data_IF_615631730793
#
_entry.id   IF_615631730793
#
_cell.length_a   1.000
_cell.length_b   1.000
_cell.length_c   1.000
_cell.angle_alpha   90.00
_cell.angle_beta   90.00
_cell.angle_gamma   90.00
#
_symmetry.space_group_name_H-M   'P 1'
#
loop_
_entity.id
_entity.type
_entity.pdbx_description
1 polymer ?
#
# COMPACT_ATOMS: atom_id res chain seq x y z
N UNK A 1 -24.50 57.38 -40.40
CA UNK A 1 -25.73 56.28 -40.52
C UNK A 1 -25.74 54.76 -40.52
N UNK A 2 -25.67 54.29 -39.51
CA UNK A 2 -26.13 54.10 -38.28
C UNK A 2 -25.34 53.15 -37.21
N UNK A 3 -25.40 53.22 -36.27
CA UNK A 3 -24.61 52.50 -35.21
C UNK A 3 -25.38 50.97 -35.10
N UNK A 4 -25.17 50.11 -34.77
CA UNK A 4 -25.34 49.11 -33.49
C UNK A 4 -24.18 48.38 -33.03
N UNK A 5 -23.18 48.34 -32.26
CA UNK A 5 -22.25 47.43 -31.24
C UNK A 5 -23.59 46.44 -30.28
N UNK A 6 -22.84 45.59 -29.88
CA UNK A 6 -22.80 44.67 -28.74
C UNK A 6 -23.91 43.45 -28.99
N UNK A 7 -23.09 42.00 -28.75
CA UNK A 7 -23.23 41.24 -28.20
C UNK A 7 -21.97 40.15 -27.03
N UNK A 8 -21.17 40.74 -26.36
CA UNK A 8 -20.26 39.70 -25.36
C UNK A 8 -21.44 38.91 -25.20
N UNK A 9 -21.08 37.64 -25.26
CA UNK A 9 -21.75 36.72 -24.62
C UNK A 9 -20.63 35.82 -23.61
N UNK A 10 -20.70 36.69 -22.72
CA UNK A 10 -20.24 35.65 -21.15
C UNK A 10 -20.57 34.40 -21.01
N UNK A 11 -20.51 33.40 -21.52
CA UNK A 11 -20.69 31.98 -21.24
C UNK A 11 -20.49 31.95 -19.55
N UNK A 12 -21.37 31.97 -18.59
CA UNK A 12 -21.04 31.38 -17.44
C UNK A 12 -20.48 30.01 -17.23
N UNK A 13 -19.54 29.90 -16.92
CA UNK A 13 -18.51 28.55 -16.39
C UNK A 13 -19.01 28.46 -15.07
N UNK A 14 -20.51 27.87 -14.67
CA UNK A 14 -20.38 27.53 -13.06
C UNK A 14 -19.43 26.68 -12.79
N UNK A 15 -18.69 26.53 -12.48
CA UNK A 15 -17.78 25.28 -11.31
C UNK A 15 -18.92 24.57 -10.68
N UNK A 16 -18.65 23.86 -10.99
CA UNK A 16 -19.13 22.65 -10.27
C UNK A 16 -18.02 22.10 -9.40
N UNK A 17 -18.02 22.93 -7.93
CA UNK A 17 -17.38 22.89 -6.54
C UNK A 17 -17.45 20.87 -6.58
N UNK A 18 -16.89 19.86 -7.13
CA UNK A 18 -16.92 18.63 -6.63
C UNK A 18 -16.81 18.94 -5.05
N UNK A 19 -17.51 18.05 -3.90
CA UNK A 19 -17.27 18.54 -2.75
C UNK A 19 -16.32 17.26 -2.77
N UNK A 20 -15.14 17.68 -1.95
CA UNK A 20 -13.89 16.55 -1.84
C UNK A 20 -14.37 16.02 -0.61
N UNK A 21 -14.67 14.86 -0.95
CA UNK A 21 -15.23 13.58 0.19
C UNK A 21 -13.79 13.44 0.57
N UNK A 22 -13.62 13.29 2.01
CA UNK A 22 -12.70 13.21 2.68
C UNK A 22 -12.51 11.72 2.83
N UNK A 23 -11.18 11.31 2.14
CA UNK A 23 -11.10 9.73 2.30
C UNK A 23 -11.31 8.82 4.30
N UNK A 24 -12.39 7.56 3.95
CA UNK A 24 -12.38 7.41 5.18
C UNK A 24 -10.85 6.78 5.76
N UNK A 25 -10.74 7.47 6.65
CA UNK A 25 -9.48 7.24 7.61
C UNK A 25 -9.67 6.32 8.79
N UNK A 26 -10.61 5.63 8.80
CA UNK A 26 -11.04 4.82 9.80
C UNK A 26 -10.32 4.02 9.44
N UNK A 27 -9.38 3.15 10.20
CA UNK A 27 -8.88 1.50 10.42
C UNK A 27 -9.78 0.20 10.29
N UNK A 28 -10.19 -0.25 9.81
CA UNK A 28 -10.84 -1.55 9.15
C UNK A 28 -10.48 -2.50 9.07
N UNK A 29 -10.24 -3.75 10.78
CA UNK A 29 -9.88 -5.34 10.56
C UNK A 29 -10.36 -5.68 9.15
N UNK A 30 -9.55 -6.38 8.65
CA UNK A 30 -9.78 -7.67 7.09
C UNK A 30 -8.67 -8.41 7.80
N UNK A 31 -9.58 -9.86 6.85
CA UNK A 31 -9.11 -11.44 6.56
C UNK A 31 -7.34 -10.91 6.58
N UNK A 32 -6.35 -11.89 6.67
CA UNK A 32 -4.80 -12.32 6.17
C UNK A 32 -5.07 -12.44 4.56
N UNK A 33 -4.56 -11.75 3.72
CA UNK A 33 -4.34 -11.74 2.76
C UNK A 33 -3.62 -13.05 2.09
N UNK A 34 -4.48 -14.10 1.55
CA UNK A 34 -3.21 -15.05 0.70
C UNK A 34 -2.30 -15.39 0.03
N UNK A 35 -1.26 -15.41 1.01
CA UNK A 35 0.25 -15.11 0.23
C UNK A 35 0.66 -16.21 -0.69
N UNK A 36 0.75 -17.02 -1.51
CA UNK A 36 0.94 -18.17 -1.67
C UNK A 36 2.12 -18.06 -2.28
N UNK A 37 3.04 -16.94 -2.80
CA UNK A 37 4.18 -17.10 -3.37
C UNK A 37 5.09 -16.45 -2.08
N UNK A 38 4.78 -16.17 -0.60
CA UNK A 38 5.13 -15.98 -0.06
C UNK A 38 6.51 -16.88 0.46
N UNK A 39 8.29 -16.39 0.62
CA UNK A 39 9.25 -17.68 0.83
C UNK A 39 9.72 -16.84 2.51
N UNK A 40 9.22 -18.08 3.05
CA UNK A 40 9.83 -17.68 4.79
C UNK A 40 11.28 -17.35 4.95
N UNK A 41 11.69 -16.55 5.60
CA UNK A 41 12.83 -16.15 5.60
C UNK A 41 13.72 -17.55 7.08
N UNK A 42 12.88 -17.61 7.67
CA UNK A 42 13.05 -18.99 8.65
C UNK A 42 13.86 -17.94 9.96
N UNK A 43 13.53 -16.67 10.31
CA UNK A 43 14.72 -15.45 11.09
C UNK A 43 14.33 -16.32 12.84
N UNK A 44 13.90 -17.14 13.39
CA UNK A 44 13.10 -17.99 14.05
C UNK A 44 12.12 -17.14 14.65
N UNK A 45 11.61 -17.15 16.10
CA UNK A 45 10.44 -16.53 16.46
C UNK A 45 10.82 -15.12 17.32
N UNK A 46 9.94 -14.36 17.22
CA UNK A 46 10.30 -12.95 18.01
C UNK A 46 10.06 -12.84 18.80
N UNK A 47 11.36 -13.15 20.16
CA UNK A 47 10.88 -13.06 20.94
C UNK A 47 9.97 -12.03 21.73
N UNK A 48 9.48 -12.56 22.99
CA UNK A 48 8.35 -12.05 23.54
C UNK A 48 6.65 -11.50 22.58
N UNK A 49 6.84 -12.20 21.95
CA UNK A 49 5.69 -11.52 20.84
C UNK A 49 4.27 -12.98 21.33
N UNK A 50 3.44 -11.86 21.78
CA UNK A 50 2.06 -12.63 22.16
C UNK A 50 0.83 -12.39 21.18
N UNK A 51 1.00 -11.66 20.33
CA UNK A 51 0.01 -10.69 19.88
C UNK A 51 0.24 -11.37 18.29
N UNK A 52 -0.71 -12.22 17.84
CA UNK A 52 -0.58 -12.50 16.69
C UNK A 52 -0.85 -11.34 15.09
N UNK A 53 0.09 -11.83 14.20
CA UNK A 53 -0.39 -10.88 13.08
C UNK A 53 -1.42 -10.61 12.64
N UNK A 54 -2.33 -9.15 12.74
CA UNK A 54 -3.41 -8.81 12.01
C UNK A 54 -3.07 -8.01 10.87
N UNK A 55 -4.34 -7.81 10.48
CA UNK A 55 -4.28 -7.04 9.23
C UNK A 55 -5.55 -6.11 9.16
N UNK A 56 -5.86 -4.64 8.53
CA UNK A 56 -6.68 -4.20 8.53
C UNK A 56 -6.62 -2.97 7.14
N UNK A 57 -7.39 -2.15 6.55
CA UNK A 57 -7.68 -1.64 5.63
C UNK A 57 -7.85 -0.10 6.16
N UNK A 58 -7.02 0.54 5.42
CA UNK A 58 -7.08 2.25 5.40
C UNK A 58 -6.33 2.90 4.10
N UNK A 59 -7.25 3.75 3.94
CA UNK A 59 -7.32 4.65 2.97
C UNK A 59 -7.31 3.84 1.75
N UNK A 60 -7.88 2.98 1.48
CA UNK A 60 -7.87 1.93 0.16
C UNK A 60 -6.79 1.08 0.11
N UNK A 61 -5.70 1.35 0.93
CA UNK A 61 -4.89 0.46 0.90
C UNK A 61 -5.25 -1.02 2.15
N UNK A 62 -3.52 -1.91 2.30
CA UNK A 62 -4.11 -2.63 3.04
C UNK A 62 -2.64 -2.69 4.04
N UNK A 63 -2.83 -3.17 5.08
CA UNK A 63 -1.66 -2.52 6.17
C UNK A 63 -1.51 -4.47 7.32
N UNK A 64 -0.27 -4.78 7.13
CA UNK A 64 0.05 -5.81 8.40
C UNK A 64 0.53 -4.81 9.18
N UNK A 65 0.10 -6.17 10.27
CA UNK A 65 0.24 -5.62 12.15
C UNK A 65 0.86 -6.22 12.81
N UNK A 66 1.78 -6.41 13.62
CA UNK A 66 2.27 -7.57 14.69
C UNK A 66 2.66 -8.76 14.01
N UNK A 67 3.63 -8.82 12.98
CA UNK A 67 3.97 -9.65 12.01
C UNK A 67 5.36 -9.82 12.98
N UNK A 68 5.28 -11.35 13.31
CA UNK A 68 5.69 -12.43 13.50
C UNK A 68 6.75 -13.19 12.54
N UNK A 69 6.51 -13.57 11.50
CA UNK A 69 7.16 -14.25 10.80
C UNK A 69 7.78 -13.53 9.89
N UNK A 70 8.56 -13.38 9.27
CA UNK A 70 9.32 -12.96 8.70
C UNK A 70 8.91 -13.33 7.23
N UNK A 71 8.82 -12.37 5.84
CA UNK A 71 8.69 -13.54 4.56
C UNK A 71 9.17 -12.61 3.36
N UNK A 72 9.91 -13.01 2.26
CA UNK A 72 10.27 -12.58 0.85
C UNK A 72 8.73 -12.77 -0.03
N UNK A 73 8.82 -12.21 -0.62
CA UNK A 73 7.41 -12.50 -2.09
C UNK A 73 8.04 -12.03 -3.00
N UNK A 74 8.76 -13.06 -4.40
CA UNK A 74 8.96 -12.43 -5.61
C UNK A 74 7.57 -11.90 -6.64
N UNK A 75 8.56 -10.79 -7.05
CA UNK A 75 7.60 -10.18 -8.13
C UNK A 75 8.64 -10.34 -9.35
N UNK A 76 8.32 -11.04 -10.76
CA UNK A 76 9.43 -11.26 -11.36
C UNK A 76 9.28 -11.02 -12.27
N UNK A 77 9.66 -9.98 -13.45
CA UNK A 77 9.73 -9.50 -14.89
C UNK A 77 9.58 -10.99 -15.40
N UNK A 78 8.34 -10.28 -16.78
CA UNK A 78 8.69 -10.78 -18.01
C UNK A 78 10.51 -11.46 -18.29
N UNK A 79 10.87 -13.25 -18.71
CA UNK A 79 12.24 -13.29 -19.42
C UNK A 79 12.71 -12.35 -20.29
N UNK A 80 11.73 -11.96 -21.43
CA UNK A 80 12.44 -10.87 -22.45
C UNK A 80 12.74 -9.87 -21.76
N UNK A 81 12.13 -8.91 -20.68
CA UNK A 81 12.06 -7.38 -20.14
C UNK A 81 13.62 -7.59 -19.25
N UNK A 82 13.69 -9.07 -18.93
CA UNK A 82 14.48 -8.72 -17.59
C UNK A 82 15.60 -8.15 -17.80
N UNK A 83 16.50 -7.15 -16.53
CA UNK A 83 17.41 -6.27 -16.69
C UNK A 83 18.18 -7.31 -15.56
N UNK A 84 18.27 -8.04 -15.20
CA UNK A 84 19.76 -9.08 -14.25
C UNK A 84 19.31 -8.07 -13.22
N UNK A 85 18.78 -7.13 -12.93
CA UNK A 85 18.84 -6.13 -11.53
C UNK A 85 17.79 -7.17 -10.59
N UNK A 86 18.01 -6.83 -9.75
CA UNK A 86 17.32 -6.91 -8.05
C UNK A 86 16.79 -6.02 -7.26
N UNK A 87 15.90 -6.06 -6.68
CA UNK A 87 15.92 -4.99 -5.12
C UNK A 87 14.62 -5.74 -4.48
N UNK A 88 14.91 -5.31 -3.22
CA UNK A 88 14.50 -5.50 -2.12
C UNK A 88 13.18 -4.29 -1.92
N UNK A 89 12.46 -4.32 -1.87
CA UNK A 89 11.01 -3.63 -1.60
C UNK A 89 11.00 -3.60 0.20
N UNK A 90 10.85 -2.72 1.11
CA UNK A 90 10.74 -2.55 1.72
C UNK A 90 9.24 -1.70 2.55
N UNK A 91 8.33 -2.10 2.67
CA UNK A 91 7.35 -1.37 3.42
C UNK A 91 7.33 -0.44 4.37
N UNK A 92 6.83 0.98 4.46
CA UNK A 92 7.13 1.61 5.63
C UNK A 92 5.63 1.33 6.50
N UNK A 93 6.21 2.09 7.48
CA UNK A 93 4.58 2.13 8.95
C UNK A 93 5.62 1.87 9.99
N UNK A 94 6.90 2.72 10.80
CA UNK A 94 7.26 3.13 11.47
C UNK A 94 7.31 1.79 12.84
N UNK A 95 8.00 0.73 11.59
CA UNK A 95 7.56 -0.44 12.61
C UNK A 95 6.29 -0.69 13.49
N UNK A 96 5.01 -0.22 13.40
CA UNK A 96 3.82 -1.25 14.20
C UNK A 96 2.94 -1.59 12.60
N UNK A 97 3.24 -1.04 11.39
CA UNK A 97 2.52 -1.38 10.58
C UNK A 97 3.18 -1.46 9.05
N UNK A 98 2.84 -2.65 8.43
CA UNK A 98 3.25 -2.71 6.87
C UNK A 98 2.47 -2.15 6.12
N UNK A 99 2.65 -0.83 5.32
CA UNK A 99 1.64 -0.96 3.84
C UNK A 99 2.18 -1.30 3.03
N UNK A 100 1.05 -2.46 3.00
CA UNK A 100 1.49 -3.47 2.02
C UNK A 100 1.45 -3.67 0.47
N UNK A 101 -0.03 -2.70 0.40
CA UNK A 101 -0.62 -2.28 -0.98
C UNK A 101 0.48 -1.32 -1.62
N UNK A 102 0.59 -0.43 -1.43
CA UNK A 102 0.49 1.01 -2.26
C UNK A 102 2.44 1.29 -2.29
N UNK A 103 2.89 0.60 -0.50
CA UNK A 103 4.67 0.66 -0.67
C UNK A 103 5.26 -0.54 -0.94
N UNK A 104 4.31 -1.71 -0.78
CA UNK A 104 5.04 -3.30 -0.95
C UNK A 104 4.52 -3.37 -2.44
N UNK A 105 3.47 -3.88 -2.63
CA UNK A 105 3.16 -4.95 -3.96
C UNK A 105 2.73 -3.89 -4.85
N UNK A 106 2.44 -2.83 -5.35
CA UNK A 106 2.03 -1.64 -5.92
C UNK A 106 3.66 -1.40 -6.59
N UNK A 107 4.68 -1.17 -5.79
CA UNK A 107 6.06 -1.29 -6.05
C UNK A 107 6.65 -1.98 -6.92
N UNK A 108 6.34 -2.85 -6.30
CA UNK A 108 7.13 -4.41 -6.64
C UNK A 108 6.52 -4.65 -7.65
N UNK A 109 5.14 -4.51 -8.30
CA UNK A 109 4.64 -5.00 -9.60
C UNK A 109 5.39 -3.32 -10.75
N UNK A 110 5.35 -2.71 -10.59
CA UNK A 110 5.58 -1.57 -11.02
C UNK A 110 7.24 -1.51 -11.48
N UNK A 111 8.24 -1.87 -10.77
CA UNK A 111 9.34 -2.41 -10.65
C UNK A 111 10.11 -3.67 -11.82
N UNK A 112 8.58 -4.82 -11.64
CA UNK A 112 8.93 -6.16 -12.79
C UNK A 112 8.20 -5.34 -13.77
N UNK A 113 7.50 -4.67 -13.97
CA UNK A 113 7.12 -4.03 -15.36
C UNK A 113 8.56 -3.36 -15.91
N UNK A 114 8.76 -3.26 -15.36
CA UNK A 114 10.16 -2.32 -15.95
C UNK A 114 11.44 -3.39 -16.25
N UNK A 115 11.40 -4.19 -16.07
CA UNK A 115 12.51 -5.55 -16.08
C UNK A 115 12.77 -6.06 -14.94
N UNK A 116 12.88 -5.25 -13.43
CA UNK A 116 14.20 -5.22 -12.47
C UNK A 116 13.09 -6.51 -11.24
N UNK A 117 13.93 -7.59 -10.90
CA UNK A 117 13.29 -8.62 -10.12
C UNK A 117 12.84 -7.47 -8.47
N UNK A 118 11.80 -7.60 -8.55
CA UNK A 118 11.62 -7.38 -6.86
C UNK A 118 10.87 -8.12 -5.62
N UNK A 119 11.26 -7.90 -4.79
CA UNK A 119 11.02 -8.35 -3.68
C UNK A 119 10.48 -8.11 -2.51
N UNK A 120 8.87 -8.35 -2.21
CA UNK A 120 8.37 -7.51 -1.44
C UNK A 120 9.03 -8.20 0.28
N UNK A 121 9.13 -7.72 1.43
CA UNK A 121 9.88 -8.10 2.52
C UNK A 121 8.97 -7.31 3.70
N UNK A 122 8.14 -8.23 3.72
CA UNK A 122 7.18 -8.55 5.25
C UNK A 122 8.32 -8.93 6.21
N UNK A 123 8.64 -7.76 7.13
CA UNK A 123 9.44 -7.95 8.42
C UNK A 123 8.40 -8.00 9.44
N UNK A 124 9.16 -8.01 10.31
CA UNK A 124 8.83 -8.17 11.90
C UNK A 124 8.92 -7.03 12.45
N UNK A 125 7.39 -7.23 12.90
CA UNK A 125 7.01 -5.70 13.86
C UNK A 125 7.42 -5.62 15.60
N UNK A 126 7.41 -4.15 16.13
CA UNK A 126 7.47 -4.33 17.09
C UNK A 126 5.87 -4.03 17.71
N UNK A 127 5.59 -5.25 18.63
CA UNK A 127 4.14 -5.57 19.40
C UNK A 127 2.96 -4.39 19.74
N UNK A 128 2.04 -4.45 19.17
CA UNK A 128 0.77 -3.26 19.37
C UNK A 128 -0.35 -3.90 20.19
N UNK A 129 -1.38 -3.02 20.99
CA UNK A 129 -2.46 -3.95 21.36
C UNK A 129 -3.32 -4.89 20.75
N UNK A 130 -3.83 -5.91 20.91
CA UNK A 130 -4.18 -6.63 20.20
C UNK A 130 -5.95 -6.33 18.94
N UNK A 131 -6.39 -5.54 19.84
CA UNK A 131 -7.69 -4.72 19.31
C UNK A 131 -7.28 -3.76 18.77
N UNK A 132 -8.25 -3.46 17.85
CA UNK A 132 -7.67 -2.10 16.67
C UNK A 132 -7.68 -0.85 17.71
N UNK A 133 -8.95 -0.49 18.70
CA UNK A 133 -9.27 0.49 19.79
C UNK A 133 -7.94 0.78 20.25
N UNK A 134 -7.43 -0.20 21.12
CA UNK A 134 -6.16 0.51 21.46
C UNK A 134 -4.78 0.32 21.00
N UNK A 135 -4.68 0.28 19.69
CA UNK A 135 -4.17 0.01 18.51
C UNK A 135 -3.90 2.24 17.86
N UNK A 136 -5.11 2.46 16.88
CA UNK A 136 -5.61 3.84 16.70
C UNK A 136 -5.00 5.13 17.59
#
# INVERSE_FOLDING_TARGET
MFFRASAVAVALLCATAVVAQAQNDRMTPIAVPAQPAAIPLGTGALPGATNPESWHSQYGSVFARNVTQATLTPFLPEPAKATGSAVIVAPGGGFRTLSMENEGWAVARALADRGVAAFVLKYRLNQTPADMAGFE
#
